data_IF_478808456245
#
_entry.id   IF_478808456245
#
_cell.length_a   1.000
_cell.length_b   1.000
_cell.length_c   1.000
_cell.angle_alpha   90.00
_cell.angle_beta   90.00
_cell.angle_gamma   90.00
#
_symmetry.space_group_name_H-M   'P 1'
#
loop_
_entity.id
_entity.type
_entity.pdbx_description
1 polymer ?
#
# COMPACT_ATOMS: atom_id res chain seq x y z
N UNK A 1 -8.20 16.65 7.48
CA UNK A 1 -6.96 16.83 6.99
C UNK A 1 -6.81 18.00 6.01
N UNK A 2 -5.28 18.69 6.16
CA UNK A 2 -5.52 20.17 5.33
C UNK A 2 -4.86 20.18 3.62
N UNK A 3 -5.16 21.27 3.13
CA UNK A 3 -5.06 21.28 1.55
C UNK A 3 -3.29 20.99 1.51
N UNK A 4 -2.72 21.22 2.58
CA UNK A 4 -0.94 21.23 2.71
C UNK A 4 -0.52 19.94 2.80
N UNK A 5 -1.31 19.35 3.33
CA UNK A 5 -1.28 18.03 3.77
C UNK A 5 -1.56 16.72 2.02
N UNK A 6 -2.46 17.20 1.88
CA UNK A 6 -2.78 16.42 0.51
C UNK A 6 -1.77 16.95 -0.54
N UNK A 7 -1.38 18.17 -0.89
CA UNK A 7 -0.30 18.18 -1.85
C UNK A 7 0.74 17.44 -1.33
N UNK A 8 1.31 17.62 0.02
CA UNK A 8 2.68 16.77 0.18
C UNK A 8 2.46 15.28 -0.41
N UNK A 9 1.25 14.93 0.34
CA UNK A 9 0.95 13.37 -0.01
C UNK A 9 1.16 13.06 -1.91
N UNK A 10 0.58 14.03 -2.28
CA UNK A 10 0.29 13.94 -4.05
C UNK A 10 1.65 14.23 -4.68
N UNK A 11 2.32 15.17 -3.72
CA UNK A 11 3.91 15.46 -4.66
C UNK A 11 4.62 13.84 -4.05
N UNK A 12 4.46 13.35 -2.64
CA UNK A 12 5.29 12.13 -2.63
C UNK A 12 5.16 10.97 -3.36
N UNK A 13 3.13 10.93 -3.87
CA UNK A 13 2.80 9.67 -4.66
C UNK A 13 3.62 9.67 -6.07
N UNK A 14 3.36 10.81 -6.46
CA UNK A 14 4.26 11.17 -7.81
C UNK A 14 5.64 10.99 -8.07
N UNK A 15 6.41 11.42 -7.13
CA UNK A 15 7.63 11.23 -7.39
C UNK A 15 7.45 9.93 -7.10
N UNK A 16 7.43 8.64 -6.36
CA UNK A 16 7.29 7.15 -5.87
C UNK A 16 6.83 6.58 -7.57
N UNK A 17 5.82 7.39 -8.01
CA UNK A 17 5.40 6.78 -9.41
C UNK A 17 6.40 6.58 -10.71
N UNK A 18 7.18 7.72 -10.88
CA UNK A 18 7.87 8.25 -11.31
C UNK A 18 9.38 7.31 -11.14
N UNK A 19 9.66 6.75 -10.32
CA UNK A 19 10.45 5.94 -9.53
C UNK A 19 10.44 4.21 -10.55
N UNK A 20 9.37 4.19 -9.63
CA UNK A 20 8.71 2.72 -10.37
C UNK A 20 8.62 2.96 -11.92
N UNK A 21 7.91 4.04 -12.29
CA UNK A 21 7.33 3.49 -13.39
C UNK A 21 8.61 3.49 -14.74
N UNK A 22 10.05 4.20 -13.83
CA UNK A 22 11.34 4.05 -14.77
C UNK A 22 12.56 3.04 -14.33
N UNK A 23 11.82 2.25 -13.25
CA UNK A 23 12.44 0.80 -12.89
C UNK A 23 12.92 0.05 -14.10
N UNK A 24 13.99 -0.80 -14.03
CA UNK A 24 14.02 -1.75 -15.13
C UNK A 24 12.96 -3.04 -14.68
N UNK A 25 12.47 -2.72 -13.58
CA UNK A 25 11.47 -3.73 -13.37
C UNK A 25 10.27 -3.17 -12.62
N UNK A 26 9.58 -2.80 -13.08
CA UNK A 26 8.76 -1.52 -11.86
C UNK A 26 7.59 -2.79 -11.01
N UNK A 27 7.62 -3.95 -11.20
CA UNK A 27 6.55 -4.81 -10.42
C UNK A 27 7.65 -4.73 -9.01
N UNK A 28 8.77 -5.33 -9.50
CA UNK A 28 9.49 -5.65 -8.23
C UNK A 28 9.85 -4.05 -7.24
N UNK A 29 9.99 -2.91 -8.27
CA UNK A 29 9.89 -2.16 -7.42
C UNK A 29 8.87 -1.34 -6.61
N UNK A 30 7.90 -1.98 -7.12
CA UNK A 30 6.58 -1.27 -6.41
C UNK A 30 6.64 -2.96 -5.28
N UNK A 31 6.65 -3.75 -5.37
CA UNK A 31 6.65 -4.44 -4.10
C UNK A 31 7.82 -4.15 -3.12
N UNK A 32 9.19 -4.05 -3.46
CA UNK A 32 10.27 -3.24 -2.64
C UNK A 32 9.37 -2.29 -1.93
N UNK A 33 9.01 -1.18 -2.73
CA UNK A 33 8.22 0.28 -2.05
C UNK A 33 7.33 0.34 -1.16
N UNK A 34 6.45 -1.37 -1.33
CA UNK A 34 5.19 -1.35 -0.51
C UNK A 34 6.06 -2.33 1.06
N UNK A 35 7.26 -3.06 0.38
CA UNK A 35 7.60 -3.59 2.06
C UNK A 35 8.23 -2.69 2.69
N UNK A 36 8.90 -1.64 2.31
CA UNK A 36 9.38 -0.16 2.93
C UNK A 36 8.67 0.52 3.53
N UNK A 37 7.47 0.60 3.26
CA UNK A 37 6.16 1.21 4.26
C UNK A 37 5.47 0.13 5.05
N UNK A 38 6.22 -1.22 5.34
CA UNK A 38 5.43 -1.77 6.02
C UNK A 38 3.91 -2.30 5.71
N UNK A 39 3.58 -2.34 4.56
CA UNK A 39 2.33 -2.72 3.90
C UNK A 39 2.64 -3.92 3.76
N UNK A 40 3.55 -4.72 2.91
CA UNK A 40 3.60 -5.90 2.80
C UNK A 40 5.16 -6.14 3.79
N UNK A 41 5.15 -8.03 4.39
CA UNK A 41 6.13 -8.17 4.50
C UNK A 41 7.12 -8.93 4.04
N UNK A 42 8.24 -9.46 4.77
CA UNK A 42 9.61 -9.99 3.93
C UNK A 42 8.63 -11.06 2.84
N UNK A 43 8.14 -12.03 3.24
CA UNK A 43 7.16 -12.71 2.12
C UNK A 43 6.30 -12.53 1.06
N UNK A 44 6.48 -11.10 1.14
CA UNK A 44 5.82 -10.17 -0.40
C UNK A 44 4.19 -10.11 0.16
N UNK A 45 3.65 -10.50 1.43
CA UNK A 45 2.15 -11.21 1.92
C UNK A 45 2.04 -9.13 2.44
N UNK A 46 0.48 -9.15 2.87
CA UNK A 46 0.14 -7.80 3.18
C UNK A 46 0.33 -8.29 4.83
N UNK A 47 1.52 -6.89 5.53
CA UNK A 47 1.54 -7.04 6.87
C UNK A 47 0.21 -6.99 7.68
N UNK A 48 0.58 -7.84 8.99
CA UNK A 48 -0.58 -8.65 9.66
C UNK A 48 -1.54 -7.46 10.35
N UNK A 49 -0.93 -5.66 10.65
CA UNK A 49 -1.59 -4.71 10.99
C UNK A 49 -2.52 -4.65 9.84
N UNK A 50 -1.97 -4.71 9.04
CA UNK A 50 -3.47 -4.56 7.75
C UNK A 50 -3.95 -5.76 7.73
N UNK A 51 -4.00 -6.37 7.82
CA UNK A 51 -4.70 -7.94 7.24
C UNK A 51 -6.41 -7.82 8.40
N UNK A 52 -6.42 -7.34 9.22
CA UNK A 52 -7.82 -6.35 9.87
C UNK A 52 -8.25 -5.68 9.11
N UNK A 53 -8.51 -4.41 8.70
CA UNK A 53 -8.98 -3.76 7.75
C UNK A 53 -9.27 -3.85 6.36
N UNK A 54 -9.28 -4.77 5.90
CA UNK A 54 -9.61 -5.13 4.82
C UNK A 54 -10.66 -6.25 4.83
N UNK A 55 -12.34 -5.77 4.76
CA UNK A 55 -13.34 -6.97 5.22
C UNK A 55 -12.71 -8.12 3.59
N UNK A 56 -12.60 -9.98 4.27
CA UNK A 56 -12.09 -10.35 3.18
C UNK A 56 -13.45 -10.18 2.50
N UNK A 57 -13.10 -10.00 1.06
CA UNK A 57 -13.90 -10.13 0.04
C UNK A 57 -14.06 -11.57 -0.30
N UNK A 58 -14.14 -12.44 0.82
CA UNK A 58 -14.15 -14.19 0.39
C UNK A 58 -15.50 -14.01 1.89
N UNK A 59 -15.06 -13.80 3.19
CA UNK A 59 -15.97 -14.31 4.30
C UNK A 59 -16.63 -13.28 4.76
N UNK A 60 -18.04 -14.11 4.49
CA UNK A 60 -19.12 -13.36 4.96
C UNK A 60 -18.92 -13.26 6.32
N UNK A 61 -18.91 -12.33 7.19
CA UNK A 61 -19.15 -12.15 8.00
C UNK A 61 -20.34 -11.90 8.75
N UNK A 62 -20.69 -12.93 9.66
CA UNK A 62 -22.09 -13.00 10.14
C UNK A 62 -21.49 -12.16 11.34
N UNK A 63 -22.76 -11.02 11.10
CA UNK A 63 -22.99 -10.13 12.18
C UNK A 63 -24.29 -10.41 12.75
N UNK A 64 -24.35 -11.10 13.90
CA UNK A 64 -25.00 -11.36 14.74
C UNK A 64 -25.61 -10.31 15.66
N UNK A 65 -26.67 -9.83 15.42
CA UNK A 65 -27.55 -8.58 16.18
C UNK A 65 -28.25 -9.41 17.36
#
# INVERSE_FOLDING_TARGET
MTQELVDKVRAYVKARREEIDNSPDPRQASINHLKEIGYLDENGEVAEHYRGGLPDAGKKTKVSA
#
